data_IF_920691753094
#
_entry.id   IF_920691753094
#
_cell.length_a   1.000
_cell.length_b   1.000
_cell.length_c   1.000
_cell.angle_alpha   90.00
_cell.angle_beta   90.00
_cell.angle_gamma   90.00
#
_symmetry.space_group_name_H-M   'P 1'
#
loop_
_entity.id
_entity.type
_entity.pdbx_description
1 polymer ?
#
# COMPACT_ATOMS: atom_id res chain seq x y z
N UNK A 1 14.92 -27.61 -18.81
CA UNK A 1 15.42 -26.44 -19.66
C UNK A 1 14.55 -25.52 -20.22
N UNK A 2 13.01 -25.70 -19.32
CA UNK A 2 11.89 -24.41 -19.69
C UNK A 2 11.39 -23.62 -18.33
N UNK A 3 12.55 -24.10 -16.99
CA UNK A 3 12.30 -23.60 -16.01
C UNK A 3 12.81 -22.45 -15.86
N UNK A 4 14.02 -22.02 -16.44
CA UNK A 4 15.64 -21.32 -16.40
C UNK A 4 14.79 -19.85 -17.32
N UNK A 5 14.37 -20.31 -18.60
CA UNK A 5 13.65 -19.52 -19.25
C UNK A 5 12.62 -18.67 -18.81
N UNK A 6 11.61 -19.18 -18.57
CA UNK A 6 10.45 -18.80 -17.27
C UNK A 6 10.96 -17.83 -16.05
N UNK A 7 12.09 -18.70 -15.60
CA UNK A 7 13.04 -17.68 -14.42
C UNK A 7 13.76 -16.28 -14.85
N UNK A 8 14.15 -16.23 -16.18
CA UNK A 8 15.03 -15.20 -16.41
C UNK A 8 13.29 -14.64 -17.22
N UNK A 9 12.54 -14.48 -18.28
CA UNK A 9 11.57 -14.25 -18.27
C UNK A 9 10.74 -13.28 -17.15
N UNK A 10 10.82 -13.64 -16.08
CA UNK A 10 9.90 -13.11 -14.93
C UNK A 10 10.76 -12.20 -14.68
N UNK A 11 12.08 -12.61 -14.34
CA UNK A 11 12.93 -11.59 -13.31
C UNK A 11 13.24 -10.31 -14.39
N UNK A 12 13.55 -10.29 -15.81
CA UNK A 12 13.33 -9.57 -16.29
C UNK A 12 12.00 -8.30 -16.37
N UNK A 13 11.04 -8.94 -16.76
CA UNK A 13 9.40 -7.97 -16.64
C UNK A 13 9.51 -7.85 -15.10
N UNK A 14 9.61 -8.19 -14.01
CA UNK A 14 10.03 -7.42 -12.69
C UNK A 14 11.05 -6.56 -12.66
N UNK A 15 12.26 -6.54 -13.20
CA UNK A 15 13.22 -5.48 -13.05
C UNK A 15 12.59 -4.00 -14.24
N UNK A 16 11.86 -4.49 -15.41
CA UNK A 16 11.35 -3.65 -15.83
C UNK A 16 9.68 -2.57 -15.38
N UNK A 17 9.03 -3.38 -14.68
CA UNK A 17 8.23 -3.17 -13.77
C UNK A 17 8.86 -1.76 -12.44
N UNK A 18 9.86 -2.39 -12.26
CA UNK A 18 10.42 -1.54 -10.82
C UNK A 18 11.38 -0.53 -11.83
N UNK A 19 11.88 -0.06 -12.66
CA UNK A 19 12.02 0.54 -13.47
C UNK A 19 10.93 1.77 -13.55
N UNK A 20 9.71 1.56 -14.28
CA UNK A 20 8.47 2.12 -14.22
C UNK A 20 8.19 2.56 -13.08
N UNK A 21 7.94 1.55 -12.04
CA UNK A 21 7.38 2.34 -11.06
C UNK A 21 7.85 3.61 -10.62
N UNK A 22 9.57 3.02 -10.64
CA UNK A 22 10.40 4.51 -9.92
C UNK A 22 10.11 5.83 -10.83
N UNK A 23 10.30 5.76 -12.01
CA UNK A 23 9.89 6.70 -12.63
C UNK A 23 8.96 7.64 -12.61
N UNK A 24 7.37 6.76 -12.44
CA UNK A 24 6.42 6.94 -12.26
C UNK A 24 6.63 8.33 -11.39
N UNK A 25 7.03 7.24 -9.84
CA UNK A 25 7.28 7.00 -8.53
C UNK A 25 7.90 9.15 -7.91
N UNK A 26 8.92 9.18 -9.29
CA UNK A 26 9.56 10.36 -9.15
C UNK A 26 9.25 11.64 -9.79
N UNK A 27 8.22 11.47 -10.79
CA UNK A 27 7.16 12.72 -11.60
C UNK A 27 6.07 12.43 -10.68
N UNK A 28 5.20 11.46 -9.74
CA UNK A 28 4.50 11.50 -9.05
C UNK A 28 4.71 12.82 -7.96
N UNK A 29 5.90 12.45 -7.21
CA UNK A 29 6.47 13.14 -5.83
C UNK A 29 6.27 14.24 -6.42
N UNK A 30 6.84 15.45 -7.28
CA UNK A 30 7.01 16.12 -8.07
C UNK A 30 5.91 17.07 -8.16
N UNK A 31 4.84 15.69 -8.84
CA UNK A 31 3.48 16.76 -8.91
C UNK A 31 2.80 16.84 -7.81
N UNK A 32 3.15 16.12 -6.83
CA UNK A 32 2.12 16.22 -5.77
C UNK A 32 2.59 17.45 -4.95
N UNK A 33 4.08 17.50 -4.88
CA UNK A 33 4.69 18.71 -3.92
C UNK A 33 4.57 20.27 -4.80
N UNK A 34 4.12 20.39 -6.05
CA UNK A 34 3.84 21.32 -6.89
C UNK A 34 2.21 21.97 -6.68
N UNK A 35 1.49 20.91 -6.47
CA UNK A 35 0.17 20.87 -6.43
C UNK A 35 -0.29 21.12 -5.05
N UNK A 36 0.43 20.46 -3.86
CA UNK A 36 -0.37 20.73 -2.19
C UNK A 36 1.03 21.89 -1.68
N UNK A 37 2.08 21.67 -2.25
CA UNK A 37 2.79 22.77 -1.98
C UNK A 37 3.73 22.06 -0.25
N UNK A 38 4.57 22.30 -0.03
CA UNK A 38 5.27 22.08 1.45
C UNK A 38 4.84 21.34 2.34
N UNK A 39 3.89 22.68 2.80
CA UNK A 39 3.13 22.71 4.43
C UNK A 39 2.20 21.48 3.83
N UNK A 40 1.21 21.26 3.08
CA UNK A 40 0.49 20.57 2.61
C UNK A 40 0.97 18.50 2.56
N UNK A 41 2.13 18.93 1.99
CA UNK A 41 2.75 17.62 1.69
C UNK A 41 3.42 17.13 3.00
N UNK A 42 3.96 17.86 3.72
CA UNK A 42 4.43 17.99 5.30
C UNK A 42 3.10 17.31 6.22
N UNK A 43 1.93 17.74 6.27
CA UNK A 43 0.84 17.57 7.09
C UNK A 43 0.10 16.02 6.30
N UNK A 44 0.75 15.84 5.44
CA UNK A 44 0.39 14.67 4.34
C UNK A 44 1.45 12.83 5.22
N UNK A 45 2.45 13.56 4.74
CA UNK A 45 3.79 12.63 5.23
C UNK A 45 3.75 12.29 6.75
N UNK A 46 3.37 13.24 8.11
CA UNK A 46 2.85 13.29 9.56
C UNK A 46 1.96 12.13 9.51
N UNK A 47 0.72 12.44 8.68
CA UNK A 47 -0.29 11.73 8.83
C UNK A 47 0.21 10.17 8.69
N UNK A 48 0.66 9.84 7.01
CA UNK A 48 1.17 8.49 6.76
C UNK A 48 2.27 8.67 7.85
N UNK A 49 3.04 8.92 8.94
CA UNK A 49 3.65 8.42 9.04
C UNK A 49 3.37 7.56 10.73
N UNK A 50 2.25 7.87 11.04
CA UNK A 50 1.64 7.08 11.88
C UNK A 50 0.89 5.63 11.27
N UNK A 51 0.57 5.15 10.25
CA UNK A 51 0.17 4.54 9.65
C UNK A 51 1.93 3.28 9.02
N UNK A 52 2.81 4.01 8.98
CA UNK A 52 3.99 3.66 8.80
C UNK A 52 4.54 2.75 9.76
N UNK A 53 4.49 2.76 11.19
CA UNK A 53 4.75 2.35 12.52
C UNK A 53 3.85 0.85 11.87
N UNK A 54 3.26 0.70 11.30
CA UNK A 54 2.37 -0.53 11.36
C UNK A 54 2.86 -1.54 10.03
N UNK A 55 3.64 -0.98 9.07
CA UNK A 55 4.18 -1.12 7.57
C UNK A 55 4.98 -2.52 7.65
N UNK A 56 6.10 -2.46 8.91
CA UNK A 56 6.79 -3.76 9.52
C UNK A 56 6.19 -5.15 9.47
N UNK A 57 4.87 -4.60 10.29
CA UNK A 57 3.85 -6.03 10.36
C UNK A 57 3.22 -6.65 9.43
N UNK A 58 2.99 -5.51 8.15
CA UNK A 58 2.69 -6.17 6.90
C UNK A 58 3.83 -7.02 6.10
N UNK A 59 4.86 -5.80 5.85
CA UNK A 59 6.12 -6.84 5.47
C UNK A 59 6.37 -7.53 5.36
N UNK A 60 6.80 -8.22 7.30
CA UNK A 60 6.86 -9.61 8.04
C UNK A 60 5.65 -10.64 7.36
N UNK A 61 4.31 -10.25 7.44
CA UNK A 61 3.52 -10.97 7.37
C UNK A 61 3.52 -11.44 6.09
N UNK A 62 3.84 -10.70 4.86
CA UNK A 62 3.67 -10.89 3.26
C UNK A 62 4.86 -11.82 2.93
N UNK A 63 5.56 -11.59 3.51
CA UNK A 63 7.27 -12.33 3.68
C UNK A 63 6.71 -13.91 3.90
N UNK A 64 5.97 -14.31 5.44
CA UNK A 64 5.82 -15.14 5.68
C UNK A 64 4.48 -16.36 4.97
N UNK A 65 3.46 -15.21 4.59
CA UNK A 65 2.36 -15.63 3.68
C UNK A 65 3.28 -16.54 2.05
N UNK A 66 3.61 -15.80 1.68
CA UNK A 66 4.71 -16.21 0.45
C UNK A 66 5.24 -17.37 0.79
N UNK A 67 5.88 -17.33 1.24
CA UNK A 67 7.00 -18.54 1.53
C UNK A 67 6.00 -20.11 1.63
N UNK A 68 5.24 -19.47 2.87
CA UNK A 68 4.29 -20.52 3.44
C UNK A 68 3.08 -21.37 2.11
N UNK A 69 3.15 -20.00 1.28
CA UNK A 69 2.22 -20.64 -0.10
C UNK A 69 2.98 -21.36 -1.28
N UNK A 70 4.06 -20.41 -1.93
CA UNK A 70 5.17 -21.38 -2.12
C UNK A 70 5.81 -22.78 -1.54
N UNK A 71 5.53 -23.06 -0.39
CA UNK A 71 6.45 -24.80 0.36
C UNK A 71 4.47 -25.36 0.28
N UNK A 72 3.58 -24.83 0.07
CA UNK A 72 2.24 -26.09 0.01
C UNK A 72 2.07 -26.15 -1.96
N UNK A 73 2.49 -24.89 -2.61
CA UNK A 73 2.27 -25.70 -4.21
C UNK A 73 3.51 -26.40 -4.05
N UNK A 74 4.61 -26.41 -3.37
CA UNK A 74 5.72 -27.68 -3.49
C UNK A 74 5.03 -28.99 -3.26
N UNK A 75 4.75 -29.07 -2.27
CA UNK A 75 3.75 -30.15 -2.24
C UNK A 75 2.75 -30.74 -3.18
N UNK A 76 1.99 -29.94 -3.87
CA UNK A 76 1.02 -30.68 -4.94
C UNK A 76 0.13 -30.91 -3.73
N UNK A 77 -0.65 -30.48 -2.47
CA UNK A 77 -1.69 -30.72 -1.72
C UNK A 77 -2.79 -29.40 -1.75
N UNK A 78 -3.44 -29.29 -2.77
CA UNK A 78 -4.40 -28.53 -2.86
C UNK A 78 -5.62 -27.63 -1.93
N UNK A 79 -5.40 -29.21 -1.12
CA UNK A 79 -6.19 -28.78 -0.19
C UNK A 79 -5.34 -27.94 1.31
N UNK A 80 -4.33 -28.54 1.69
CA UNK A 80 -3.62 -27.51 2.41
C UNK A 80 -2.32 -26.26 2.00
N UNK A 81 -2.71 -26.22 0.60
CA UNK A 81 -2.57 -24.76 -0.11
C UNK A 81 -3.44 -23.56 0.16
N UNK A 82 -5.17 -24.40 -0.04
CA UNK A 82 -6.38 -23.84 0.57
C UNK A 82 -6.25 -23.36 1.97
N UNK A 83 -6.23 -24.31 3.03
CA UNK A 83 -6.32 -23.99 4.16
C UNK A 83 -4.74 -22.87 4.81
N UNK A 84 -3.69 -23.22 4.26
CA UNK A 84 -2.37 -21.90 4.48
C UNK A 84 -3.24 -20.77 4.07
N UNK A 85 -3.31 -20.15 2.93
CA UNK A 85 -4.47 -18.98 2.53
C UNK A 85 -5.55 -18.53 3.50
N UNK A 86 -6.31 -19.47 3.80
CA UNK A 86 -7.30 -19.25 4.71
C UNK A 86 -6.47 -18.25 5.86
N UNK A 87 -6.01 -19.83 6.28
CA UNK A 87 -4.84 -19.18 7.86
C UNK A 87 -4.54 -17.87 7.80
N UNK A 88 -3.52 -17.46 6.65
CA UNK A 88 -3.07 -16.07 6.18
C UNK A 88 -3.76 -15.04 5.78
N UNK A 89 -4.85 -15.41 5.09
CA UNK A 89 -6.03 -13.91 5.02
C UNK A 89 -6.74 -13.77 6.35
N UNK A 90 -6.71 -14.98 6.92
CA UNK A 90 -7.50 -14.73 8.85
C UNK A 90 -6.40 -14.30 9.73
N UNK A 91 -5.42 -13.97 9.52
CA UNK A 91 -3.99 -13.35 10.55
C UNK A 91 -4.16 -12.07 10.16
N UNK A 92 -4.52 -11.62 8.58
CA UNK A 92 -4.04 -10.11 8.14
C UNK A 92 -5.10 -9.23 8.03
N UNK A 93 -6.57 -10.58 8.30
CA UNK A 93 -8.01 -9.83 8.67
C UNK A 93 -7.39 -9.11 10.11
N UNK A 94 -7.71 -10.56 11.39
CA UNK A 94 -7.06 -9.62 12.61
C UNK A 94 -5.90 -8.95 12.82
N UNK A 95 -5.23 -8.83 12.24
CA UNK A 95 -4.15 -7.68 12.14
C UNK A 95 -4.65 -6.07 11.51
N UNK A 96 -5.55 -6.17 10.80
CA UNK A 96 -6.36 -5.03 10.05
C UNK A 96 -7.12 -4.46 11.67
N UNK A 97 -8.03 -5.96 11.67
CA UNK A 97 -8.90 -5.08 13.23
C UNK A 97 -8.13 -4.44 14.19
N UNK A 98 -6.69 -4.85 14.47
CA UNK A 98 -6.08 -4.46 15.43
C UNK A 98 -5.23 -3.26 15.64
N UNK A 99 -5.25 -3.01 13.97
CA UNK A 99 -4.64 -1.83 13.78
C UNK A 99 -4.76 -0.69 13.69
N UNK A 100 -6.62 -1.24 13.42
CA UNK A 100 -8.08 -0.12 13.50
C UNK A 100 -8.51 0.77 14.93
N UNK A 101 -8.61 -0.39 15.93
CA UNK A 101 -8.69 -0.36 17.10
C UNK A 101 -7.56 0.85 17.80
N UNK A 102 -6.31 0.61 17.91
CA UNK A 102 -4.79 1.20 17.90
C UNK A 102 -5.21 2.40 17.35
N UNK A 103 -5.47 2.44 15.89
CA UNK A 103 -5.01 3.69 14.90
C UNK A 103 -6.65 4.53 15.78
N UNK A 104 -8.01 3.79 15.77
CA UNK A 104 -8.85 4.71 15.95
C UNK A 104 -8.98 5.50 17.65
N UNK A 105 -7.60 4.56 18.55
CA UNK A 105 -7.82 4.69 20.15
C UNK A 105 -6.48 5.78 20.29
N UNK A 106 -5.43 5.20 20.30
CA UNK A 106 -4.42 5.67 20.20
C UNK A 106 -3.56 6.87 19.00
N UNK A 107 -4.15 6.56 17.93
CA UNK A 107 -3.41 6.95 16.96
C UNK A 107 -4.68 8.52 16.99
N UNK A 108 -5.72 8.71 17.00
CA UNK A 108 -6.46 9.89 16.96
C UNK A 108 -6.21 10.59 18.41
N UNK A 109 -5.92 9.96 19.68
CA UNK A 109 -5.01 10.48 20.63
C UNK A 109 -3.78 11.70 20.03
N UNK A 110 -3.15 10.88 19.43
CA UNK A 110 -1.66 10.81 19.24
C UNK A 110 -1.91 12.07 18.48
N UNK A 111 -2.88 12.02 17.10
CA UNK A 111 -3.04 13.30 16.09
C UNK A 111 -3.50 14.58 17.43
N UNK A 112 -4.62 14.50 17.47
CA UNK A 112 -5.05 15.92 18.94
C UNK A 112 -4.13 16.04 19.62
N UNK A 113 -3.17 15.64 20.21
CA UNK A 113 -2.35 15.82 21.79
C UNK A 113 -0.78 15.73 20.83
N UNK A 114 -0.42 15.67 20.19
CA UNK A 114 1.37 15.48 19.96
C UNK A 114 1.22 15.43 18.45
N UNK A 115 0.54 15.52 17.79
CA UNK A 115 0.98 15.85 16.19
C UNK A 115 0.72 17.52 16.08
N UNK A 116 1.94 18.44 15.77
CA UNK A 116 1.88 19.74 16.09
C UNK A 116 1.28 20.29 14.46
N UNK A 117 -0.20 20.37 14.38
CA UNK A 117 -1.19 20.71 12.98
C UNK A 117 -1.42 22.33 13.13
N UNK A 118 -1.20 22.94 12.24
CA UNK A 118 -1.76 23.95 12.27
C UNK A 118 -3.41 24.63 12.60
N UNK A 119 -3.59 25.39 14.09
CA UNK A 119 -5.47 25.38 13.72
C UNK A 119 -5.92 25.79 13.16
N UNK A 120 -5.77 26.20 12.00
CA UNK A 120 -6.51 26.57 10.48
C UNK A 120 -6.83 25.08 9.58
N UNK A 121 -5.80 24.04 9.59
CA UNK A 121 -5.89 22.90 8.98
C UNK A 121 -6.48 21.57 9.75
N UNK A 122 -6.48 21.67 11.49
CA UNK A 122 -7.13 20.47 11.68
C UNK A 122 -8.28 19.98 11.09
N UNK A 123 -8.74 20.10 10.87
CA UNK A 123 -10.44 19.41 9.96
C UNK A 123 -10.17 18.09 8.57
N UNK A 124 -9.36 19.02 8.13
CA UNK A 124 -8.28 18.88 6.67
C UNK A 124 -7.36 17.52 7.02
N UNK A 125 -6.79 17.79 8.16
CA UNK A 125 -4.98 16.93 8.73
C UNK A 125 -6.11 15.59 9.08
N UNK A 126 -7.05 15.42 9.58
CA UNK A 126 -8.03 14.38 10.59
C UNK A 126 -8.32 13.80 9.16
N UNK A 127 -9.35 14.40 8.49
CA UNK A 127 -9.22 13.73 7.30
C UNK A 127 -8.43 12.81 6.68
N UNK A 128 -7.30 13.40 6.65
CA UNK A 128 -5.88 13.02 5.84
C UNK A 128 -5.70 11.70 6.46
N UNK A 129 -5.72 11.75 7.88
CA UNK A 129 -5.22 10.91 8.86
C UNK A 129 -6.25 9.76 8.63
N UNK A 130 -7.47 9.90 8.51
CA UNK A 130 -8.56 8.62 8.77
C UNK A 130 -8.00 8.01 7.33
N UNK A 131 -8.08 8.71 6.34
CA UNK A 131 -8.14 7.89 5.05
C UNK A 131 -6.71 6.97 4.74
N UNK A 132 -5.45 7.79 5.29
CA UNK A 132 -4.16 7.02 5.42
C UNK A 132 -4.45 6.18 6.14
N UNK A 133 -5.21 5.67 7.39
CA UNK A 133 -5.26 4.43 8.03
C UNK A 133 -6.38 3.39 7.15
N UNK A 134 -7.59 3.87 6.90
CA UNK A 134 -8.02 3.24 5.91
C UNK A 134 -7.29 2.50 4.47
N UNK A 135 -6.58 3.28 3.84
CA UNK A 135 -5.81 2.78 2.87
C UNK A 135 -4.63 1.94 3.31
N UNK A 136 -4.18 1.88 4.59
CA UNK A 136 -3.27 0.60 5.25
C UNK A 136 -4.17 -0.29 5.64
N UNK A 137 -5.16 -0.23 6.16
CA UNK A 137 -6.03 -1.65 6.45
C UNK A 137 -6.45 -2.18 4.71
N UNK A 138 -6.76 -1.16 4.11
CA UNK A 138 -6.63 -2.44 2.06
C UNK A 138 -5.27 -2.91 1.76
N UNK A 139 -4.08 -2.11 2.52
CA UNK A 139 -3.16 -2.69 1.63
C UNK A 139 -2.75 -3.96 2.56
N UNK A 140 -3.06 -4.01 4.15
CA UNK A 140 -2.55 -5.35 4.67
C UNK A 140 -3.41 -6.26 3.93
N UNK A 141 -5.00 -5.85 4.21
CA UNK A 141 -5.77 -7.10 3.41
C UNK A 141 -6.15 -7.91 1.99
N UNK A 142 -4.83 -6.70 1.31
CA UNK A 142 -4.27 -7.23 -0.31
C UNK A 142 -3.35 -8.16 -0.31
N UNK A 143 -2.23 -7.72 0.94
CA UNK A 143 -0.99 -8.43 0.88
C UNK A 143 -0.78 -9.72 0.50
N UNK A 144 -2.08 -11.41 1.14
CA UNK A 144 -1.87 -12.50 1.00
C UNK A 144 -2.52 -12.63 -0.38
N UNK A 145 -2.54 -11.61 -1.30
CA UNK A 145 -3.24 -11.96 -2.60
C UNK A 145 -2.05 -11.75 -3.56
N UNK A 146 -1.57 -11.21 -3.20
CA UNK A 146 0.00 -10.45 -3.78
C UNK A 146 1.02 -11.38 -3.70
N UNK A 147 0.99 -12.24 -2.33
CA UNK A 147 1.74 -13.04 -2.22
C UNK A 147 1.50 -14.80 -2.76
N UNK A 148 0.12 -15.28 -3.22
CA UNK A 148 -0.46 -15.78 -3.79
C UNK A 148 0.28 -16.02 -5.32
N UNK A 149 -0.07 -14.27 -6.18
CA UNK A 149 0.10 -13.65 -7.26
C UNK A 149 1.50 -14.23 -7.56
N UNK A 150 2.77 -13.81 -6.29
CA UNK A 150 3.92 -14.41 -6.65
C UNK A 150 4.43 -15.53 -6.76
N UNK A 151 3.58 -16.24 -5.35
CA UNK A 151 3.83 -17.89 -5.11
C UNK A 151 3.55 -18.68 -6.38
N UNK A 152 2.60 -18.39 -7.56
CA UNK A 152 2.00 -18.91 -8.37
C UNK A 152 3.36 -18.74 -10.03
N UNK A 153 3.92 -17.82 -9.27
CA UNK A 153 4.49 -17.44 -10.37
C UNK A 153 4.18 -16.55 -11.46
N UNK A 154 2.50 -15.91 -11.22
CA UNK A 154 2.01 -15.40 -12.32
C UNK A 154 2.69 -13.51 -11.95
N UNK A 155 3.88 -13.37 -12.19
CA UNK A 155 4.31 -12.10 -11.99
C UNK A 155 4.18 -11.33 -13.51
N UNK A 156 3.53 -11.77 -14.65
CA UNK A 156 2.75 -11.00 -15.24
C UNK A 156 1.88 -10.02 -14.98
N UNK A 157 0.76 -10.64 -13.93
CA UNK A 157 -0.55 -10.04 -13.76
C UNK A 157 -0.33 -9.43 -12.33
N UNK A 158 1.12 -9.42 -11.52
CA UNK A 158 1.28 -9.12 -10.67
C UNK A 158 1.90 -7.84 -10.92
N UNK A 159 2.72 -7.60 -12.32
CA UNK A 159 3.94 -6.24 -12.72
C UNK A 159 2.57 -5.54 -13.88
N UNK A 160 1.17 -5.84 -13.96
CA UNK A 160 0.39 -4.97 -14.74
C UNK A 160 -0.47 -4.32 -13.18
N UNK A 161 -0.90 -5.31 -12.56
CA UNK A 161 -1.50 -5.09 -11.55
C UNK A 161 -0.33 -3.78 -10.91
N UNK A 162 0.49 -3.78 -10.69
CA UNK A 162 1.24 -3.11 -9.65
C UNK A 162 1.85 -1.88 -10.56
N UNK A 163 1.93 -1.47 -12.18
CA UNK A 163 2.34 -0.72 -13.17
C UNK A 163 0.80 0.08 -13.40
N UNK A 164 -0.58 -0.23 -13.28
CA UNK A 164 -1.81 0.10 -13.18
C UNK A 164 -2.36 0.67 -11.68
N UNK A 165 -2.07 0.55 -10.42
CA UNK A 165 -1.71 1.02 -9.04
C UNK A 165 -1.05 2.75 -9.44
N UNK A 166 0.06 2.37 -9.70
CA UNK A 166 0.44 3.34 -10.12
C UNK A 166 0.79 4.60 -10.68
N UNK A 167 -0.19 4.53 -12.05
CA UNK A 167 -0.67 4.98 -13.10
C UNK A 167 -1.82 6.00 -12.70
N UNK A 168 -2.67 5.09 -11.85
CA UNK A 168 -3.75 5.83 -10.90
C UNK A 168 -3.78 6.54 -10.30
N UNK A 169 -2.54 6.42 -9.62
CA UNK A 169 -1.95 7.46 -8.32
C UNK A 169 -1.16 8.75 -8.97
N UNK A 170 -0.89 8.30 -10.39
CA UNK A 170 -0.32 10.04 -11.24
C UNK A 170 -1.61 10.60 -11.37
N UNK A 171 -2.57 9.59 -12.36
CA UNK A 171 -3.69 10.25 -12.23
C UNK A 171 -4.61 11.20 -11.63
N UNK A 172 -4.08 10.38 -10.24
CA UNK A 172 -5.24 10.90 -8.97
C UNK A 172 -4.22 12.57 -8.86
N UNK A 173 -2.82 12.18 -8.39
CA UNK A 173 -1.85 13.63 -8.55
C UNK A 173 -2.11 15.02 -9.35
N UNK A 174 -2.59 14.19 -11.01
CA UNK A 174 -3.00 15.32 -11.82
C UNK A 174 -3.87 16.31 -11.30
N UNK A 175 -5.46 15.31 -11.49
CA UNK A 175 -6.67 15.81 -10.38
C UNK A 175 -6.49 16.69 -9.83
N UNK A 176 -5.50 16.57 -9.08
CA UNK A 176 -5.11 17.88 -7.72
C UNK A 176 -5.32 19.35 -8.32
N UNK A 177 -4.54 19.10 -9.25
CA UNK A 177 -3.63 20.33 -10.01
C UNK A 177 -5.02 21.18 -10.28
N UNK A 178 -6.39 20.90 -10.67
CA UNK A 178 -7.24 21.09 -11.70
C UNK A 178 -8.04 21.81 -10.41
N UNK A 179 -8.31 21.15 -9.34
CA UNK A 179 -9.87 20.75 -8.43
C UNK A 179 -9.98 22.01 -7.59
N UNK A 180 -10.68 23.00 -7.65
CA UNK A 180 -10.89 24.34 -6.61
C UNK A 180 -11.36 24.48 -5.37
N UNK A 181 -11.57 22.39 -4.59
CA UNK A 181 -11.78 22.27 -3.37
C UNK A 181 -10.32 21.74 -2.96
N UNK A 182 -10.67 21.62 -1.29
CA UNK A 182 -9.92 21.55 -0.66
C UNK A 182 -8.86 20.60 -1.24
N UNK A 183 -7.33 20.48 -1.65
CA UNK A 183 -6.77 19.89 -2.03
C UNK A 183 -6.35 18.45 -1.41
N UNK A 184 -5.52 18.58 0.05
CA UNK A 184 -5.74 17.77 0.72
C UNK A 184 -6.70 16.40 0.93
N UNK A 185 -7.79 16.80 1.20
CA UNK A 185 -9.59 16.52 1.38
C UNK A 185 -9.36 15.63 0.20
N UNK A 186 -8.78 16.14 -1.09
CA UNK A 186 -9.85 15.48 -2.45
C UNK A 186 -8.15 14.31 -2.76
N UNK A 187 -7.10 14.77 -2.33
CA UNK A 187 -5.90 13.76 -2.72
C UNK A 187 -6.26 12.31 -1.97
N UNK A 188 -6.39 12.74 -0.36
CA UNK A 188 -6.51 11.61 0.90
C UNK A 188 -7.95 10.53 0.36
N UNK A 189 -8.77 11.37 -0.25
CA UNK A 189 -9.76 10.60 -0.94
C UNK A 189 -9.62 9.32 -2.63
N UNK A 190 -8.60 9.98 -2.78
CA UNK A 190 -8.23 9.63 -4.14
C UNK A 190 -7.40 8.64 -3.85
N UNK A 191 -6.69 8.09 -3.22
CA UNK A 191 -5.17 7.21 -2.64
C UNK A 191 -6.29 5.75 -2.03
#
# INVERSE_FOLDING_TARGET
MTDNKRIAHNTILLYIRMLVMMFIGLFTSRIILQALGVSYLGLYSVCGGVVALFSFISGTLASGTQRFISFGIGEGDLEKLKKTFSCAMSLHLLIAVIIFIIGETLGVWYFYNKLNVDPGRIEAAFWCYQFSLITALISIIQTPFNGAMIAHEKMDIYAYMTIFEVIVKLVAAYTIMIVPFDKLIFYSVLL
#
